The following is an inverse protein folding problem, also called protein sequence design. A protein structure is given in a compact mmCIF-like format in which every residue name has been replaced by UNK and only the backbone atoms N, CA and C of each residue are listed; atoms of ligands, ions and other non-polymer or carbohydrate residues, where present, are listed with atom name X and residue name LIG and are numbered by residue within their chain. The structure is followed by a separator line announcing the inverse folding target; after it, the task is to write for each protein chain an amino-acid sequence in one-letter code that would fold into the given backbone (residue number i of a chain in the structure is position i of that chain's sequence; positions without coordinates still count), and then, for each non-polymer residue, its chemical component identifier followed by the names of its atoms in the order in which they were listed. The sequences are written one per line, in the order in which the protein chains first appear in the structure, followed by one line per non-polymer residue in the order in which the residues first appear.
data_IF_390890108586
#
_entry.id   IF_390890108586
#
_cell.length_a   1.000
_cell.length_b   1.000
_cell.length_c   1.000
_cell.angle_alpha   90.00
_cell.angle_beta   90.00
_cell.angle_gamma   90.00
#
_symmetry.space_group_name_H-M   'P 1'
#
loop_
_entity.id
_entity.type
_entity.pdbx_description
1 polymer ?
#
# COMPACT_ATOMS: atom_id res chain seq x y z
N UNK A 1 23.14 11.70 22.72
CA UNK A 1 22.44 9.92 21.86
C UNK A 1 21.50 10.47 20.62
N UNK A 2 21.66 9.35 19.86
CA UNK A 2 21.44 9.71 18.69
C UNK A 2 20.11 8.68 18.03
N UNK A 3 18.92 8.21 18.26
CA UNK A 3 17.79 8.04 18.14
C UNK A 3 17.58 7.81 16.23
N UNK A 4 16.95 6.49 15.65
CA UNK A 4 16.68 6.55 14.40
C UNK A 4 15.40 5.33 14.31
N UNK A 5 14.40 5.77 13.63
CA UNK A 5 13.38 4.88 13.39
C UNK A 5 13.37 4.23 11.76
N UNK A 6 13.56 3.45 11.53
CA UNK A 6 12.95 2.76 10.26
C UNK A 6 11.59 1.93 10.42
N UNK A 7 10.69 2.49 9.86
CA UNK A 7 9.24 1.67 9.63
C UNK A 7 9.14 1.45 8.31
N UNK A 8 8.25 0.54 7.74
CA UNK A 8 7.02 -0.66 6.59
C UNK A 8 5.76 -0.01 7.23
N UNK A 9 5.07 -0.59 5.95
CA UNK A 9 3.74 -0.69 5.46
C UNK A 9 3.11 -1.32 6.87
N UNK A 10 4.27 -2.58 7.82
CA UNK A 10 3.36 -3.17 8.88
C UNK A 10 3.14 -2.29 10.48
N UNK A 11 3.73 -1.02 10.68
CA UNK A 11 3.25 -0.39 11.11
C UNK A 11 2.21 0.44 11.00
N UNK A 12 1.31 0.25 10.15
CA UNK A 12 0.01 0.40 9.80
C UNK A 12 -1.03 -0.26 9.44
N UNK A 13 -0.47 -1.80 10.03
CA UNK A 13 -1.73 -2.73 10.22
C UNK A 13 -2.80 -2.37 10.95
N UNK A 14 -2.38 -2.43 11.96
CA UNK A 14 -3.08 -2.33 13.55
C UNK A 14 -3.77 -1.04 13.19
N UNK A 15 -3.69 -0.09 12.07
CA UNK A 15 -4.57 1.44 11.75
C UNK A 15 -5.83 0.29 10.68
N UNK A 16 -5.49 -0.72 9.91
CA UNK A 16 -6.60 -1.19 9.49
C UNK A 16 -5.98 -1.07 7.59
N UNK A 17 -4.73 -0.80 7.79
CA UNK A 17 -4.11 -0.35 6.30
C UNK A 17 -3.61 -1.37 5.82
N UNK A 18 -4.02 -2.36 4.64
CA UNK A 18 -3.40 -3.75 4.23
C UNK A 18 -1.78 -3.67 3.69
N UNK A 19 -1.23 -4.68 4.00
CA UNK A 19 0.38 -4.29 3.98
C UNK A 19 0.20 -4.72 2.60
N UNK A 20 1.82 -4.79 1.94
CA UNK A 20 2.29 -5.67 0.65
C UNK A 20 2.59 -6.94 0.63
N UNK A 21 2.84 -6.93 1.60
CA UNK A 21 3.61 -9.00 1.85
C UNK A 21 3.42 -9.78 2.53
N UNK A 22 2.11 -9.69 3.55
CA UNK A 22 1.14 -10.76 3.52
C UNK A 22 0.90 -11.99 3.16
N UNK A 23 1.44 -13.01 3.50
CA UNK A 23 1.01 -14.30 3.42
C UNK A 23 -0.56 -14.45 2.89
N UNK A 24 -1.56 -13.67 3.77
CA UNK A 24 -2.83 -14.30 3.89
C UNK A 24 -4.09 -13.24 3.02
N UNK A 25 -3.28 -11.80 2.86
CA UNK A 25 -3.91 -10.78 2.90
C UNK A 25 -3.32 -9.69 2.03
N UNK A 26 -1.75 -9.58 1.79
CA UNK A 26 -1.15 -8.98 1.14
C UNK A 26 -1.29 -8.58 -0.10
N UNK A 27 -1.36 -6.84 -0.28
CA UNK A 27 -1.38 -6.50 -1.83
C UNK A 27 -0.97 -7.46 -2.98
N UNK A 28 0.16 -7.66 -2.53
CA UNK A 28 1.00 -8.56 -3.69
C UNK A 28 0.53 -9.84 -3.97
N UNK A 29 -0.33 -10.52 -2.83
CA UNK A 29 -0.44 -11.49 -3.07
C UNK A 29 -1.86 -11.58 -4.10
N UNK A 30 -2.76 -10.38 -4.27
CA UNK A 30 -3.64 -10.22 -4.94
C UNK A 30 -3.72 -9.33 -6.18
N UNK A 31 -2.35 -8.55 -6.60
CA UNK A 31 -2.17 -7.96 -7.24
C UNK A 31 -1.01 -8.06 -8.02
N UNK A 32 -1.00 -7.85 -9.61
CA UNK A 32 0.64 -7.50 -9.48
C UNK A 32 1.54 -6.40 -9.53
N UNK A 33 2.48 -5.85 -8.92
CA UNK A 33 3.41 -4.67 -8.36
C UNK A 33 3.84 -4.25 -9.55
N UNK A 34 3.89 -5.34 -10.64
CA UNK A 34 4.63 -4.81 -12.11
C UNK A 34 3.21 -4.23 -13.11
N UNK A 35 2.10 -4.67 -12.95
CA UNK A 35 1.44 -3.87 -13.71
C UNK A 35 1.09 -2.41 -13.11
N UNK A 36 0.49 -2.45 -11.54
CA UNK A 36 0.23 -1.24 -10.96
C UNK A 36 1.35 -0.32 -10.52
N UNK A 37 2.37 -0.60 -10.39
CA UNK A 37 3.67 0.29 -9.22
C UNK A 37 4.45 0.39 -10.03
N UNK A 38 4.34 0.39 -11.67
CA UNK A 38 5.66 0.29 -12.68
C UNK A 38 5.57 1.51 -13.43
N UNK A 39 6.40 2.02 -13.99
CA UNK A 39 6.10 3.02 -14.83
C UNK A 39 5.44 2.57 -16.48
N UNK A 40 6.05 1.10 -16.57
CA UNK A 40 5.80 0.29 -17.57
C UNK A 40 4.24 -0.02 -17.65
N UNK A 41 3.70 -0.64 -16.75
CA UNK A 41 2.36 -0.65 -16.15
C UNK A 41 1.38 0.99 -16.52
N UNK A 42 1.73 2.32 -15.65
CA UNK A 42 1.37 2.69 -15.98
C UNK A 42 1.12 2.96 -17.61
N UNK A 43 2.41 3.44 -18.35
CA UNK A 43 2.42 3.49 -19.75
C UNK A 43 1.52 2.38 -20.68
N UNK A 44 1.24 1.11 -19.90
CA UNK A 44 0.00 0.59 -20.37
C UNK A 44 -1.41 0.34 -20.42
N UNK A 45 -1.33 0.94 -19.21
CA UNK A 45 -3.16 0.76 -18.70
C UNK A 45 -2.93 1.88 -17.24
N UNK A 46 -3.03 3.11 -17.88
CA UNK A 46 -3.00 4.69 -17.01
C UNK A 46 -4.27 4.62 -15.85
N UNK A 47 -5.58 3.87 -16.44
CA UNK A 47 -6.36 4.10 -15.69
C UNK A 47 -7.41 3.01 -14.82
N UNK A 48 -6.38 1.93 -15.07
CA UNK A 48 -6.10 0.45 -13.52
C UNK A 48 -5.15 0.82 -12.69
N UNK A 49 -3.86 1.50 -13.35
CA UNK A 49 -3.23 2.44 -12.28
C UNK A 49 -3.75 3.02 -11.05
N UNK A 50 -4.37 4.47 -11.62
CA UNK A 50 -5.14 5.39 -11.82
C UNK A 50 -6.39 4.72 -10.39
N UNK A 51 -6.99 3.79 -10.64
CA UNK A 51 -8.48 3.51 -10.09
C UNK A 51 -8.01 2.53 -8.70
N UNK A 52 -6.57 1.79 -9.25
CA UNK A 52 -6.24 1.23 -7.82
C UNK A 52 -5.17 2.34 -6.78
N UNK A 53 -4.50 3.22 -7.35
CA UNK A 53 -4.68 4.03 -6.28
C UNK A 53 -5.40 5.23 -5.57
N UNK A 54 -6.62 5.54 -6.66
CA UNK A 54 -7.68 5.96 -5.86
C UNK A 54 -8.48 5.63 -4.72
N UNK A 55 -8.49 3.93 -5.15
CA UNK A 55 -9.15 2.57 -4.21
C UNK A 55 -8.01 3.32 -2.70
N UNK A 56 -6.78 2.73 -3.04
CA UNK A 56 -6.00 3.28 -2.06
C UNK A 56 -5.65 4.19 -1.23
N UNK A 57 -6.39 5.56 -1.58
CA UNK A 57 -6.33 6.72 -1.11
C UNK A 57 -7.91 6.89 -0.01
N UNK A 58 -8.64 6.71 -1.14
CA UNK A 58 -10.39 6.38 0.11
C UNK A 58 -10.00 5.47 1.15
N UNK A 59 -9.39 3.92 1.17
CA UNK A 59 -8.87 3.34 2.04
C UNK A 59 -8.22 4.12 3.15
N UNK A 60 -7.32 4.63 3.14
CA UNK A 60 -6.58 5.31 3.70
C UNK A 60 -7.27 6.34 4.20
N UNK A 61 -8.02 7.09 3.49
CA UNK A 61 -8.52 8.34 4.04
C UNK A 61 -9.60 7.74 5.52
N UNK A 62 -9.62 6.44 5.41
CA UNK A 62 -10.97 6.27 6.70
C UNK A 62 -10.30 5.87 7.55
N UNK A 63 -9.00 5.62 7.91
CA UNK A 63 -8.11 4.80 9.28
C UNK A 63 -7.56 6.02 9.80
N UNK A 64 -7.60 6.04 11.39
CA UNK A 64 -6.78 6.77 12.35
C UNK A 64 -5.36 6.65 13.00
N UNK A 65 -4.59 6.97 13.02
CA UNK A 65 -3.22 6.67 13.93
C UNK A 65 -3.57 5.72 14.61
N UNK A 66 -2.51 4.46 14.78
CA UNK A 66 -2.43 3.64 16.43
C UNK A 66 -1.52 4.11 17.16
N UNK A 67 -1.52 3.38 18.06
CA UNK A 67 -0.48 3.50 19.35
C UNK A 67 0.71 3.51 19.12
N UNK A 68 1.16 3.01 17.54
CA UNK A 68 3.01 3.01 17.14
C UNK A 68 3.77 1.61 17.76
#
# INVERSE_FOLDING_TARGET
MRVAVLSGAGISAESGVPTFRDDKNGLWARFDPYELSSTQGWLRNPERVWGWYLWRHYLVANVEPNDG
#
